data_IF_729612351062
#
_entry.id   IF_729612351062
#
_cell.length_a   1.000
_cell.length_b   1.000
_cell.length_c   1.000
_cell.angle_alpha   90.00
_cell.angle_beta   90.00
_cell.angle_gamma   90.00
#
_symmetry.space_group_name_H-M   'P 1'
#
loop_
_entity.id
_entity.type
_entity.pdbx_description
1 polymer ?
#
# COMPACT_ATOMS: atom_id res chain seq x y z
N UNK A 1 -2.32 54.70 -38.91
CA UNK A 1 -3.83 54.57 -38.31
C UNK A 1 -4.08 53.17 -39.33
N UNK A 2 -4.66 52.40 -38.12
CA UNK A 2 -4.27 51.28 -37.75
C UNK A 2 -4.91 50.05 -38.79
N UNK A 3 -4.24 48.59 -38.90
CA UNK A 3 -3.94 47.80 -37.55
C UNK A 3 -3.24 46.71 -37.77
N UNK A 4 -2.50 45.61 -36.87
CA UNK A 4 -1.61 44.66 -37.17
C UNK A 4 -2.70 43.16 -37.46
N UNK A 5 -2.12 42.40 -38.11
CA UNK A 5 -2.73 40.64 -38.01
C UNK A 5 -1.80 40.28 -37.71
N UNK A 6 -2.33 39.55 -36.19
CA UNK A 6 -1.92 38.64 -35.61
C UNK A 6 -0.67 37.83 -35.52
N UNK A 7 -0.27 37.77 -34.66
CA UNK A 7 0.82 36.62 -33.86
C UNK A 7 0.74 35.45 -33.16
N UNK A 8 0.49 34.29 -33.81
CA UNK A 8 0.23 32.73 -33.28
C UNK A 8 1.02 32.45 -32.08
N UNK A 9 0.09 32.84 -31.14
CA UNK A 9 0.62 32.81 -29.58
C UNK A 9 0.11 31.18 -29.56
N UNK A 10 0.77 30.06 -29.34
CA UNK A 10 0.08 28.18 -29.32
C UNK A 10 0.36 28.88 -27.73
N UNK A 11 -0.84 28.77 -26.79
CA UNK A 11 -1.07 28.92 -25.34
C UNK A 11 -1.17 27.41 -24.97
N UNK A 12 -0.19 26.68 -24.79
CA UNK A 12 -0.24 25.52 -24.04
C UNK A 12 -0.80 25.24 -22.45
N UNK A 13 -2.17 25.75 -22.34
CA UNK A 13 -2.61 26.08 -21.36
C UNK A 13 -3.07 24.73 -21.14
N UNK A 14 -2.53 23.84 -19.93
CA UNK A 14 -2.58 23.33 -18.78
C UNK A 14 -3.85 22.11 -19.10
N UNK A 15 -4.16 21.41 -19.94
CA UNK A 15 -5.21 20.24 -19.32
C UNK A 15 -4.37 19.14 -18.57
N UNK A 16 -4.68 20.05 -16.83
CA UNK A 16 -4.71 18.59 -15.97
C UNK A 16 -6.09 17.62 -16.31
N UNK A 17 -5.24 16.28 -16.16
CA UNK A 17 -6.23 15.27 -16.31
C UNK A 17 -7.10 15.25 -14.80
N UNK A 18 -8.63 15.04 -15.18
CA UNK A 18 -9.60 15.19 -14.08
C UNK A 18 -9.20 13.68 -13.13
N UNK A 19 -8.97 14.00 -11.97
CA UNK A 19 -9.12 13.23 -10.84
C UNK A 19 -10.44 12.22 -10.55
N UNK A 20 -10.78 11.42 -11.61
CA UNK A 20 -11.82 10.51 -11.42
C UNK A 20 -11.63 9.30 -12.03
N UNK A 21 -11.04 8.62 -11.01
CA UNK A 21 -10.93 7.03 -10.73
C UNK A 21 -9.80 6.54 -9.21
N UNK A 22 -10.31 7.07 -8.29
CA UNK A 22 -9.42 6.71 -6.94
C UNK A 22 -11.23 5.95 -6.68
N UNK A 23 -11.46 4.74 -6.94
CA UNK A 23 -12.18 4.01 -6.48
C UNK A 23 -12.28 3.59 -4.34
N UNK A 24 -13.27 3.88 -3.81
CA UNK A 24 -13.26 4.01 -2.85
C UNK A 24 -13.51 3.00 -1.66
N UNK A 25 -12.69 2.61 -0.69
CA UNK A 25 -12.87 1.31 -0.12
C UNK A 25 -13.28 1.98 1.25
N UNK A 26 -14.13 1.96 1.90
CA UNK A 26 -14.30 1.75 3.37
C UNK A 26 -13.65 0.37 3.78
N UNK A 27 -12.51 0.89 5.04
CA UNK A 27 -11.76 -0.28 5.70
C UNK A 27 -13.11 -0.27 6.65
N UNK A 28 -13.91 -1.90 6.74
CA UNK A 28 -14.30 -2.28 8.09
C UNK A 28 -13.44 -2.84 8.77
N UNK A 29 -13.60 -2.72 10.02
CA UNK A 29 -12.72 -3.10 11.46
C UNK A 29 -12.41 -4.64 10.94
N UNK A 30 -11.26 -4.96 9.85
CA UNK A 30 -11.11 -6.58 9.93
C UNK A 30 -10.18 -7.00 11.50
N UNK A 31 -10.09 -7.91 11.79
CA UNK A 31 -9.45 -8.36 12.77
C UNK A 31 -8.08 -8.63 11.91
N UNK A 32 -6.86 -7.83 11.62
CA UNK A 32 -5.78 -8.53 10.99
C UNK A 32 -5.06 -9.02 12.26
N UNK A 33 -4.53 -10.22 12.44
CA UNK A 33 -2.96 -10.66 12.83
C UNK A 33 -1.96 -9.50 13.21
N UNK A 34 -1.53 -9.30 14.33
CA UNK A 34 -0.14 -7.88 14.33
C UNK A 34 1.22 -8.90 14.47
N UNK A 35 2.40 -8.10 14.12
CA UNK A 35 3.27 -7.96 13.81
C UNK A 35 3.51 -7.94 15.21
N UNK A 36 5.25 -8.49 15.06
CA UNK A 36 5.97 -8.43 16.30
C UNK A 36 6.58 -7.55 16.25
N UNK A 37 6.89 -6.44 17.79
CA UNK A 37 7.65 -5.48 17.81
C UNK A 37 8.72 -5.68 19.07
N UNK A 38 9.42 -4.95 19.04
CA UNK A 38 10.54 -4.86 21.07
C UNK A 38 9.51 -4.04 21.60
N UNK A 39 9.96 -4.69 23.00
CA UNK A 39 8.77 -3.63 23.81
C UNK A 39 9.07 -2.27 23.67
N UNK A 40 9.89 -1.56 23.32
CA UNK A 40 10.43 0.06 22.87
C UNK A 40 9.51 0.55 21.97
N UNK A 41 8.68 -0.21 21.53
CA UNK A 41 8.01 0.20 20.20
C UNK A 41 6.43 0.05 20.73
N UNK A 42 5.53 1.39 20.80
CA UNK A 42 4.14 1.55 21.23
C UNK A 42 3.13 0.90 20.67
N UNK A 43 2.33 0.32 21.34
CA UNK A 43 1.29 -0.19 20.02
C UNK A 43 0.10 0.92 20.18
N UNK A 44 -0.24 1.27 19.28
CA UNK A 44 -1.57 2.61 19.45
C UNK A 44 -3.03 1.51 18.68
N UNK A 45 -3.87 1.73 19.62
CA UNK A 45 -5.11 0.74 18.87
C UNK A 45 -5.83 1.99 18.04
N UNK A 46 -5.68 2.98 17.87
CA UNK A 46 -6.16 3.87 16.82
C UNK A 46 -5.32 3.48 15.75
N UNK A 47 -4.51 3.12 15.10
CA UNK A 47 -3.49 3.07 14.08
C UNK A 47 -3.06 1.51 13.47
N UNK A 48 -4.39 0.28 13.39
CA UNK A 48 -4.54 -0.99 13.61
C UNK A 48 -3.54 -1.17 12.41
N UNK A 49 -3.64 -0.64 11.05
CA UNK A 49 -2.43 -0.72 10.29
C UNK A 49 -1.26 -0.91 9.96
N UNK A 50 -0.77 -0.13 10.94
CA UNK A 50 0.80 -0.23 11.34
C UNK A 50 1.44 -1.51 11.94
N UNK A 51 0.61 -2.36 11.98
CA UNK A 51 0.91 -3.64 13.00
C UNK A 51 0.16 -4.92 12.30
N UNK A 52 -0.59 -4.76 11.27
CA UNK A 52 -1.38 -6.01 10.29
C UNK A 52 -0.01 -6.69 10.08
N UNK A 53 -0.14 -8.02 9.86
CA UNK A 53 0.41 -9.10 9.09
C UNK A 53 -0.27 -9.13 7.98
N UNK A 54 0.22 -9.64 6.49
CA UNK A 54 0.04 -9.99 5.61
C UNK A 54 -0.19 -11.39 4.93
N UNK A 55 -1.01 -11.49 4.19
CA UNK A 55 -0.93 -12.95 3.57
C UNK A 55 0.30 -12.50 2.37
N UNK A 56 1.01 -13.70 1.81
CA UNK A 56 1.32 -14.05 1.09
C UNK A 56 0.30 -14.32 0.11
N UNK A 57 0.83 -13.89 -1.58
CA UNK A 57 -0.30 -14.01 -1.92
C UNK A 57 -0.27 -15.07 -3.23
N UNK A 58 -1.58 -15.33 -2.77
CA UNK A 58 -2.00 -16.61 -3.15
C UNK A 58 -2.60 -16.71 -4.82
N UNK A 59 -2.45 -14.92 -5.48
CA UNK A 59 -2.27 -15.35 -7.06
C UNK A 59 -1.48 -15.42 -7.26
N UNK A 60 -0.65 -17.09 -8.19
CA UNK A 60 0.19 -17.11 -8.80
C UNK A 60 0.31 -17.62 -10.08
N UNK A 61 1.10 -18.23 -10.75
CA UNK A 61 1.09 -19.10 -11.96
C UNK A 61 1.27 -20.73 -11.89
N UNK A 62 1.02 -21.82 -12.52
CA UNK A 62 1.25 -22.72 -12.62
C UNK A 62 3.02 -22.92 -12.74
N UNK A 63 3.51 -22.46 -13.66
CA UNK A 63 5.04 -22.16 -14.12
C UNK A 63 5.59 -21.51 -12.14
N UNK A 64 5.14 -20.69 -12.03
CA UNK A 64 5.84 -20.44 -10.79
C UNK A 64 5.39 -21.34 -9.70
N UNK A 65 4.78 -21.85 -9.25
CA UNK A 65 4.54 -22.92 -8.34
C UNK A 65 5.26 -23.82 -8.61
N UNK A 66 5.07 -24.70 -10.16
CA UNK A 66 6.26 -25.32 -10.12
C UNK A 66 7.48 -25.39 -10.38
N UNK A 67 8.55 -23.93 -10.63
CA UNK A 67 9.48 -23.49 -10.01
C UNK A 67 10.10 -23.57 -8.67
N UNK A 68 9.25 -23.34 -7.31
CA UNK A 68 9.02 -22.91 -6.33
C UNK A 68 8.31 -24.05 -5.54
N UNK A 69 8.13 -25.45 -5.98
CA UNK A 69 7.49 -26.29 -5.50
C UNK A 69 6.62 -26.26 -4.50
N UNK A 70 5.79 -25.47 -5.15
CA UNK A 70 4.34 -24.97 -4.12
C UNK A 70 3.08 -26.14 -4.32
N UNK A 71 2.75 -26.48 -3.74
CA UNK A 71 1.18 -27.18 -3.64
C UNK A 71 0.36 -26.88 -4.90
N UNK A 72 -0.19 -27.56 -5.87
CA UNK A 72 -1.31 -26.91 -6.80
C UNK A 72 -2.35 -26.85 -6.14
N UNK A 73 -2.52 -27.90 -4.90
CA UNK A 73 -4.10 -27.59 -4.63
C UNK A 73 -3.86 -26.42 -3.45
N UNK A 74 -2.92 -25.93 -3.49
CA UNK A 74 -3.12 -24.37 -2.42
C UNK A 74 -2.95 -23.00 -3.03
N UNK A 75 -2.43 -23.32 -4.23
CA UNK A 75 -2.71 -22.08 -5.26
C UNK A 75 -4.47 -22.10 -5.25
N UNK A 76 -4.92 -20.87 -5.52
CA UNK A 76 -6.29 -20.28 -5.12
C UNK A 76 -6.22 -20.33 -7.08
N UNK A 77 -6.63 -21.22 -7.93
CA UNK A 77 -7.72 -21.49 -8.91
C UNK A 77 -7.00 -20.82 -9.79
N UNK A 78 -5.66 -21.34 -10.46
CA UNK A 78 -5.07 -21.31 -11.91
C UNK A 78 -4.78 -22.47 -12.74
N UNK A 79 -6.26 -23.45 -12.49
CA UNK A 79 -6.19 -24.22 -13.87
C UNK A 79 -6.98 -22.90 -15.12
N UNK A 80 -7.29 -22.32 -14.30
CA UNK A 80 -8.48 -20.83 -15.73
C UNK A 80 -7.46 -19.74 -15.33
N UNK A 81 -5.67 -19.20 -14.93
CA UNK A 81 -4.75 -18.61 -15.22
C UNK A 81 -4.78 -18.04 -16.60
N UNK A 82 -5.23 -18.95 -16.94
CA UNK A 82 -5.38 -18.81 -18.78
C UNK A 82 -6.24 -17.89 -19.31
N UNK A 83 -7.39 -17.21 -18.09
CA UNK A 83 -8.77 -16.01 -18.17
C UNK A 83 -8.39 -15.02 -17.09
N UNK A 84 -7.41 -14.49 -16.88
CA UNK A 84 -7.46 -13.25 -15.88
C UNK A 84 -7.32 -12.23 -17.36
N UNK A 85 -8.84 -11.92 -18.15
CA UNK A 85 -9.11 -11.75 -19.19
C UNK A 85 -7.45 -10.68 -20.03
N UNK A 86 -6.65 -11.37 -20.77
CA UNK A 86 -5.65 -10.65 -20.96
C UNK A 86 -4.67 -10.12 -20.44
N UNK A 87 -4.52 -10.51 -19.36
CA UNK A 87 -3.22 -10.21 -18.41
C UNK A 87 -2.52 -11.21 -18.48
N UNK A 88 -1.12 -10.43 -18.26
CA UNK A 88 -0.06 -11.87 -17.85
C UNK A 88 0.73 -11.87 -16.96
N UNK A 89 1.29 -12.48 -16.15
CA UNK A 89 1.68 -13.10 -15.03
C UNK A 89 3.22 -12.22 -14.83
N UNK A 90 3.09 -11.28 -13.45
CA UNK A 90 3.99 -10.65 -13.20
C UNK A 90 4.77 -11.16 -11.96
N UNK A 91 6.10 -11.12 -12.27
CA UNK A 91 6.95 -12.62 -11.79
C UNK A 91 7.28 -11.86 -10.09
N UNK A 92 7.44 -11.52 -8.84
CA UNK A 92 7.65 -11.00 -7.83
C UNK A 92 9.03 -10.68 -7.31
N UNK A 93 10.14 -9.92 -7.49
CA UNK A 93 10.89 -10.14 -7.28
C UNK A 93 11.92 -10.97 -6.20
N UNK A 94 11.17 -11.72 -5.79
CA UNK A 94 11.33 -12.54 -4.70
C UNK A 94 9.68 -13.03 -3.64
N UNK A 95 10.14 -14.46 -3.16
CA UNK A 95 8.83 -14.98 -3.11
C UNK A 95 7.90 -14.32 -2.14
N UNK A 96 8.65 -13.39 -1.39
CA UNK A 96 7.96 -12.39 -0.22
C UNK A 96 7.62 -11.39 -0.62
N UNK A 97 7.89 -10.94 -2.04
CA UNK A 97 7.63 -9.38 -2.08
C UNK A 97 5.72 -8.90 -2.10
N UNK A 98 5.52 -8.32 -1.46
CA UNK A 98 4.28 -7.60 -1.16
C UNK A 98 4.02 -6.18 -2.51
N UNK A 99 4.80 -5.58 -2.47
CA UNK A 99 4.80 -4.83 -3.45
C UNK A 99 4.67 -4.82 -5.31
N UNK A 100 5.22 -5.91 -5.67
CA UNK A 100 4.84 -5.82 -7.09
C UNK A 100 3.74 -6.51 -7.89
N UNK A 101 2.83 -6.08 -8.61
CA UNK A 101 1.49 -6.02 -9.07
C UNK A 101 1.95 -8.00 -9.46
N UNK A 102 0.93 -9.06 -9.33
CA UNK A 102 0.97 -10.02 -9.43
C UNK A 102 0.61 -10.48 -10.98
N UNK A 103 -0.21 -9.61 -11.43
CA UNK A 103 -0.86 -9.56 -12.87
C UNK A 103 -0.81 -7.84 -13.44
N UNK A 104 -0.33 -8.25 -15.00
CA UNK A 104 -0.67 -6.90 -16.01
C UNK A 104 -1.16 -6.95 -16.99
N UNK A 105 -1.43 -6.32 -17.63
CA UNK A 105 -2.09 -6.02 -18.39
C UNK A 105 -2.27 -4.45 -19.35
N UNK A 106 -2.66 -4.53 -20.64
CA UNK A 106 -2.31 -3.38 -21.56
C UNK A 106 -1.22 -2.71 -21.63
N UNK A 107 -0.85 -1.70 -22.32
CA UNK A 107 0.26 -1.13 -22.85
C UNK A 107 0.39 0.21 -22.36
N UNK A 108 1.60 0.93 -22.48
CA UNK A 108 1.67 2.19 -22.57
C UNK A 108 0.57 2.72 -21.66
N UNK A 109 -0.31 3.87 -21.86
CA UNK A 109 -0.75 4.66 -21.01
C UNK A 109 -1.99 3.78 -20.02
N UNK A 110 -2.13 2.84 -21.16
CA UNK A 110 -3.33 1.39 -20.00
C UNK A 110 -2.79 0.46 -19.42
N UNK A 111 -1.61 0.62 -19.78
CA UNK A 111 -0.97 -0.33 -18.91
C UNK A 111 -1.44 -0.35 -16.96
N UNK A 112 -1.82 -1.58 -16.44
CA UNK A 112 -2.31 -1.80 -15.35
C UNK A 112 -1.75 -3.16 -14.86
N UNK A 113 -1.58 -2.77 -13.46
CA UNK A 113 -1.28 -3.95 -12.57
C UNK A 113 -2.69 -4.53 -11.43
N UNK A 114 -2.19 -5.56 -11.33
CA UNK A 114 -3.41 -5.77 -10.13
C UNK A 114 -2.91 -5.83 -9.08
N UNK A 115 -3.61 -5.34 -7.82
CA UNK A 115 -3.06 -5.18 -6.98
C UNK A 115 -2.80 -6.52 -6.04
N UNK A 116 -1.82 -6.96 -5.27
CA UNK A 116 -1.59 -8.23 -4.85
C UNK A 116 -2.20 -8.73 -3.09
N UNK A 117 -2.24 -7.45 -2.77
CA UNK A 117 -3.34 -7.36 -1.18
C UNK A 117 -4.84 -7.77 -1.25
N UNK A 118 -5.49 -6.37 -2.37
CA UNK A 118 -6.66 -6.08 -2.52
C UNK A 118 -7.50 -7.42 -2.85
N UNK A 119 -6.91 -8.17 -3.98
CA UNK A 119 -7.33 -9.34 -4.55
C UNK A 119 -7.49 -11.17 -3.28
N UNK A 120 -6.35 -10.77 -2.46
CA UNK A 120 -6.71 -11.65 -1.46
C UNK A 120 -8.05 -11.70 -0.56
N UNK A 121 -8.64 -13.19 -0.48
CA UNK A 121 -10.03 -12.99 0.32
C UNK A 121 -9.80 -12.61 1.66
N UNK A 122 -11.25 -12.19 1.87
CA UNK A 122 -11.41 -11.60 3.12
C UNK A 122 -10.75 -12.13 4.33
N UNK A 123 -11.00 -13.13 4.53
CA UNK A 123 -10.70 -14.61 5.84
C UNK A 123 -9.27 -14.98 5.90
N UNK A 124 -8.03 -13.87 4.63
CA UNK A 124 -7.11 -13.68 4.79
C UNK A 124 -6.27 -12.18 4.63
N UNK A 125 -7.23 -11.64 5.04
CA UNK A 125 -6.63 -10.40 5.41
C UNK A 125 -6.68 -9.75 4.05
N UNK A 126 -7.48 -9.75 2.99
CA UNK A 126 -7.55 -9.36 1.80
C UNK A 126 -8.70 -8.46 1.68
N UNK A 127 -9.32 -8.10 0.20
CA UNK A 127 -10.72 -7.49 0.16
C UNK A 127 -11.39 -8.36 -0.69
N UNK A 128 -11.07 -9.34 -1.65
CA UNK A 128 -11.93 -10.36 -2.73
C UNK A 128 -12.12 -9.34 -3.49
N UNK A 129 -11.27 -8.11 -4.14
CA UNK A 129 -11.29 -7.17 -4.78
C UNK A 129 -10.34 -7.20 -5.99
N UNK A 130 -10.35 -7.59 -7.39
CA UNK A 130 -9.99 -7.07 -8.69
C UNK A 130 -9.26 -5.86 -8.99
N UNK A 131 -8.56 -5.04 -8.29
CA UNK A 131 -8.35 -3.90 -7.97
C UNK A 131 -7.20 -3.48 -9.20
N UNK A 132 -7.55 -3.54 -10.04
CA UNK A 132 -6.43 -3.13 -11.61
C UNK A 132 -6.12 -1.67 -11.47
N UNK A 133 -4.86 -1.24 -11.20
CA UNK A 133 -4.25 0.80 -10.92
C UNK A 133 -3.29 0.73 -11.94
N UNK A 134 -3.41 2.19 -12.68
CA UNK A 134 -1.95 2.50 -13.47
C UNK A 134 -1.14 2.66 -13.30
N UNK A 135 -0.26 1.64 -13.41
CA UNK A 135 1.06 1.62 -13.40
C UNK A 135 1.95 2.77 -13.93
N UNK A 136 1.68 3.62 -15.22
CA UNK A 136 2.66 4.52 -15.75
C UNK A 136 1.60 6.18 -15.35
N UNK A 137 0.84 5.92 -14.31
CA UNK A 137 0.16 7.51 -13.59
C UNK A 137 0.17 7.18 -11.96
N UNK A 138 1.43 6.20 -11.52
CA UNK A 138 2.18 6.18 -10.21
C UNK A 138 0.71 5.62 -9.36
N UNK A 139 -0.46 5.10 -9.83
CA UNK A 139 -2.14 5.10 -9.30
C UNK A 139 -1.68 3.71 -8.38
N UNK A 140 -0.90 2.87 -8.71
CA UNK A 140 -0.86 1.45 -8.46
C UNK A 140 0.57 1.73 -7.29
N UNK A 141 1.83 2.23 -7.33
CA UNK A 141 2.45 3.10 -6.45
C UNK A 141 2.01 3.63 -5.19
N UNK A 142 0.98 4.50 -5.66
CA UNK A 142 0.11 5.89 -4.44
C UNK A 142 -0.56 4.64 -3.62
N UNK A 143 -1.79 3.51 -4.07
CA UNK A 143 -2.22 2.54 -3.62
C UNK A 143 -1.20 1.88 -2.53
N UNK A 144 0.01 1.14 -3.07
CA UNK A 144 0.45 0.33 -2.12
C UNK A 144 1.16 1.27 -0.90
N UNK A 145 1.45 2.36 -1.24
CA UNK A 145 2.10 3.03 -0.36
C UNK A 145 1.53 3.30 0.55
N UNK A 146 -0.03 3.97 0.27
CA UNK A 146 -0.69 4.72 0.64
C UNK A 146 -2.44 3.94 1.90
N UNK A 147 -2.62 3.04 1.02
CA UNK A 147 -3.72 2.15 1.31
C UNK A 147 -3.12 0.58 2.28
N UNK A 148 -1.72 0.24 2.02
CA UNK A 148 -1.54 -0.98 2.70
C UNK A 148 0.13 -0.47 3.36
N UNK A 149 0.26 0.80 3.04
CA UNK A 149 1.78 0.75 4.28
C UNK A 149 2.77 0.16 3.28
N UNK A 150 2.86 -0.50 2.32
CA UNK A 150 4.00 -1.50 1.64
C UNK A 150 5.42 0.10 1.05
N UNK A 151 6.37 -0.53 1.44
CA UNK A 151 7.34 -0.05 0.46
C UNK A 151 7.60 -0.10 -1.01
N UNK A 152 7.62 0.23 -2.11
CA UNK A 152 8.22 0.44 -2.88
C UNK A 152 9.54 -0.11 -3.24
N UNK A 153 10.70 0.19 -2.42
CA UNK A 153 11.96 -0.34 -2.11
C UNK A 153 12.20 -1.53 -1.53
N UNK A 154 11.45 -1.72 -0.23
CA UNK A 154 12.10 -2.98 0.85
C UNK A 154 10.52 -4.15 0.32
N UNK A 155 9.94 -4.14 -0.49
CA UNK A 155 8.24 -4.68 -0.78
C UNK A 155 7.75 -5.62 0.50
N UNK A 156 8.19 -4.46 1.54
CA UNK A 156 7.44 -4.89 2.86
C UNK A 156 6.78 -3.82 3.12
N UNK A 157 5.71 -3.82 4.25
CA UNK A 157 5.47 -2.86 5.14
C UNK A 157 6.30 -1.92 5.88
N UNK A 158 5.85 -0.39 5.83
CA UNK A 158 7.00 0.37 6.48
C UNK A 158 7.06 0.48 7.97
N UNK A 159 7.60 0.04 8.81
CA UNK A 159 7.74 0.06 10.30
C UNK A 159 7.02 1.72 10.84
N UNK A 160 6.23 1.13 11.68
CA UNK A 160 5.40 1.47 13.03
C UNK A 160 6.49 3.13 13.46
N UNK A 161 5.37 4.15 14.07
CA UNK A 161 5.93 4.90 15.23
C UNK A 161 6.43 4.23 15.94
N UNK A 162 7.74 4.64 16.29
CA UNK A 162 8.19 4.07 18.26
C UNK A 162 7.70 4.10 19.05
N UNK A 163 7.11 5.59 19.35
CA UNK A 163 6.49 6.31 20.32
C UNK A 163 5.51 7.24 19.68
N UNK A 164 4.59 7.68 20.71
CA UNK A 164 3.54 8.58 20.42
C UNK A 164 3.49 9.44 21.90
N UNK A 165 3.05 10.39 21.00
CA UNK A 165 2.36 11.75 21.83
C UNK A 165 1.38 12.79 21.53
N UNK A 166 0.48 12.98 22.28
CA UNK A 166 -0.51 14.07 21.91
C UNK A 166 0.12 15.75 22.53
N UNK A 167 -0.12 16.50 21.61
CA UNK A 167 0.05 17.92 21.86
C UNK A 167 -1.06 18.69 21.76
N UNK A 168 -1.62 19.30 22.73
CA UNK A 168 -2.80 20.68 22.66
C UNK A 168 -2.37 21.55 21.41
N UNK A 169 -3.30 21.92 20.91
CA UNK A 169 -3.11 23.05 19.89
C UNK A 169 -4.07 24.04 20.52
N UNK A 170 -3.00 25.80 20.37
CA UNK A 170 -3.80 27.27 20.91
C UNK A 170 -4.12 27.49 19.79
N UNK A 171 -5.70 28.30 19.87
CA UNK A 171 -6.33 29.24 18.66
C UNK A 171 -7.10 28.38 17.99
N UNK A 172 -8.13 27.28 18.62
CA UNK A 172 -8.89 26.23 17.81
C UNK A 172 -9.72 27.48 16.96
N UNK A 173 -10.25 27.26 15.87
CA UNK A 173 -11.12 27.54 15.20
C UNK A 173 -12.79 26.57 14.73
N UNK A 174 -13.30 26.82 14.70
CA UNK A 174 -14.43 26.15 14.04
C UNK A 174 -13.72 24.60 13.32
N UNK A 175 -14.45 23.13 13.50
CA UNK A 175 -13.80 22.47 12.56
C UNK A 175 -11.94 22.23 12.59
N UNK A 176 -11.69 22.68 13.65
CA UNK A 176 -10.60 22.46 13.84
C UNK A 176 -10.18 21.31 15.19
N UNK A 177 -9.11 20.21 14.84
CA UNK A 177 -8.33 19.49 16.07
C UNK A 177 -8.20 20.31 16.86
N UNK A 178 -8.55 19.96 18.76
CA UNK A 178 -7.97 21.03 19.71
C UNK A 178 -6.79 20.06 20.33
N UNK A 179 -6.25 19.13 19.93
CA UNK A 179 -5.09 18.12 20.06
C UNK A 179 -4.14 17.65 18.63
N UNK A 180 -2.90 17.29 18.42
CA UNK A 180 -2.59 16.37 17.72
C UNK A 180 -1.78 15.33 17.90
N UNK A 181 -2.21 14.21 17.63
CA UNK A 181 -1.26 12.92 17.66
C UNK A 181 -0.02 12.69 17.08
N UNK A 182 1.04 12.26 17.21
CA UNK A 182 2.10 12.68 16.70
C UNK A 182 3.52 11.22 16.81
N UNK A 183 3.66 10.75 16.26
CA UNK A 183 4.56 9.26 16.30
C UNK A 183 5.91 9.72 15.70
N UNK A 184 6.73 9.49 16.62
CA UNK A 184 8.46 9.54 16.44
C UNK A 184 8.88 8.78 15.44
N UNK A 185 9.54 8.67 14.29
CA UNK A 185 10.22 7.91 13.63
C UNK A 185 11.44 7.79 13.85
N UNK A 186 11.76 6.11 13.49
CA UNK A 186 12.85 5.16 13.77
C UNK A 186 14.38 6.10 13.24
N UNK A 187 14.05 6.53 11.96
CA UNK A 187 15.26 6.59 11.29
C UNK A 187 15.44 8.43 11.68
N UNK A 188 14.62 9.43 11.13
CA UNK A 188 14.72 10.29 11.36
C UNK A 188 15.24 11.26 13.00
N UNK A 189 14.26 10.51 13.72
CA UNK A 189 14.01 10.59 15.01
C UNK A 189 13.14 12.37 15.22
N UNK A 190 12.57 12.08 14.01
CA UNK A 190 11.44 13.81 13.98
C UNK A 190 10.28 13.15 14.63
N UNK A 191 9.42 14.05 15.35
CA UNK A 191 7.80 13.93 15.59
C UNK A 191 7.12 14.07 14.20
N UNK A 192 6.03 13.32 14.21
CA UNK A 192 5.19 13.65 12.47
C UNK A 192 3.60 13.22 13.09
N UNK A 193 3.31 13.99 12.92
CA UNK A 193 1.55 14.32 12.72
C UNK A 193 1.15 12.99 11.91
N UNK A 194 -0.16 12.17 12.98
CA UNK A 194 -0.37 11.51 12.17
C UNK A 194 -1.97 11.71 12.02
N UNK A 195 -2.44 12.88 11.88
CA UNK A 195 -3.50 13.15 11.39
C UNK A 195 -3.55 15.14 11.03
N UNK A 196 -4.74 15.56 10.58
CA UNK A 196 -5.25 16.71 10.29
C UNK A 196 -5.24 17.76 11.30
N UNK A 197 -4.90 18.89 11.11
CA UNK A 197 -5.27 20.26 11.57
C UNK A 197 -6.95 20.33 11.24
N UNK A 198 -7.62 19.68 10.37
CA UNK A 198 -9.10 19.81 9.70
C UNK A 198 -9.63 18.62 10.46
N UNK A 199 -10.81 18.93 11.62
CA UNK A 199 -11.57 17.72 11.58
C UNK A 199 -12.84 16.99 11.12
N UNK A 200 -11.83 16.58 9.82
CA UNK A 200 -12.21 15.57 9.25
C UNK A 200 -12.12 13.85 8.95
N UNK A 201 -12.60 12.97 8.84
CA UNK A 201 -12.58 12.11 8.35
C UNK A 201 -11.76 11.39 7.61
N UNK A 202 -10.94 10.51 7.38
CA UNK A 202 -10.08 10.07 6.54
C UNK A 202 -9.95 8.76 6.53
N UNK A 203 -9.70 8.13 4.76
CA UNK A 203 -10.44 6.79 4.93
C UNK A 203 -9.38 6.02 5.46
N UNK A 204 -8.10 6.18 5.66
CA UNK A 204 -6.98 5.67 5.80
C UNK A 204 -6.34 6.50 7.19
N UNK A 205 -6.23 5.85 8.22
CA UNK A 205 -6.14 7.02 9.60
C UNK A 205 -3.92 6.96 9.56
N UNK A 206 -3.85 5.88 8.80
CA UNK A 206 -2.11 5.68 8.66
C UNK A 206 -1.62 6.24 7.68
N UNK A 207 -2.14 7.17 6.69
CA UNK A 207 -1.78 7.82 5.68
C UNK A 207 -0.82 9.18 6.04
N UNK A 208 -0.46 9.67 6.63
CA UNK A 208 -0.14 10.99 7.50
C UNK A 208 1.26 10.10 7.73
N UNK A 209 1.04 9.13 8.64
CA UNK A 209 2.59 8.54 8.87
C UNK A 209 3.21 7.56 7.24
N UNK A 210 2.46 6.79 6.44
CA UNK A 210 2.87 6.27 5.29
C UNK A 210 3.34 7.35 4.30
N UNK A 211 3.23 8.36 4.44
CA UNK A 211 3.62 9.86 3.14
C UNK A 211 5.00 10.40 3.80
N UNK A 212 5.25 10.08 5.12
CA UNK A 212 6.93 10.54 5.82
C UNK A 212 7.55 9.26 5.59
N UNK A 213 7.06 7.91 6.10
CA UNK A 213 7.32 6.48 5.82
C UNK A 213 8.05 6.27 4.26
N UNK A 214 7.32 6.69 3.60
CA UNK A 214 7.92 6.64 2.23
C UNK A 214 8.79 7.15 1.29
N UNK A 215 8.99 8.38 1.99
CA UNK A 215 10.33 9.74 1.68
C UNK A 215 11.71 9.84 2.54
N UNK A 216 10.77 8.82 3.93
CA UNK A 216 12.09 8.66 5.06
C UNK A 216 12.67 7.72 5.00
N UNK A 217 11.87 6.45 5.07
CA UNK A 217 12.59 5.44 5.62
C UNK A 217 13.61 4.44 4.40
N UNK A 218 13.88 4.54 2.94
CA UNK A 218 13.93 3.90 2.14
C UNK A 218 14.53 2.55 2.03
N UNK A 219 13.32 1.61 2.63
CA UNK A 219 13.71 0.34 3.48
C UNK A 219 14.22 -0.05 5.10
N UNK A 220 14.71 0.78 5.47
CA UNK A 220 15.07 0.91 6.52
C UNK A 220 14.17 0.62 7.13
N UNK A 221 14.45 -0.67 8.27
CA UNK A 221 13.28 -1.47 9.19
C UNK A 221 13.37 -1.01 10.73
N UNK A 222 12.76 -1.10 12.35
CA UNK A 222 12.89 -1.05 12.63
C UNK A 222 13.93 -2.65 13.44
N UNK A 223 15.06 -2.33 14.47
CA UNK A 223 15.46 -3.54 14.75
C UNK A 223 14.78 -4.44 15.75
N UNK A 224 14.57 -5.35 15.09
CA UNK A 224 13.75 -6.84 15.90
C UNK A 224 12.39 -6.73 15.12
N UNK A 225 11.86 -5.60 14.62
CA UNK A 225 10.49 -5.80 14.15
C UNK A 225 10.37 -7.47 13.18
N UNK A 226 9.16 -7.97 13.38
CA UNK A 226 9.09 -9.38 12.62
C UNK A 226 7.99 -9.77 12.04
N UNK A 227 7.88 -11.01 12.16
CA UNK A 227 6.27 -11.71 11.68
C UNK A 227 5.46 -10.57 10.95
N UNK A 228 6.17 -9.99 9.66
CA UNK A 228 5.82 -9.55 8.24
C UNK A 228 4.12 -10.53 8.19
N UNK A 229 4.58 -11.56 7.66
CA UNK A 229 3.36 -12.56 6.99
C UNK A 229 2.57 -13.50 7.57
N UNK A 230 1.14 -13.39 7.49
CA UNK A 230 -0.04 -14.86 8.22
C UNK A 230 1.14 -16.14 7.53
N UNK A 231 1.19 -16.54 8.54
CA UNK A 231 1.78 -18.12 8.53
C UNK A 231 0.66 -19.08 8.46
N UNK A 232 0.33 -19.14 7.03
CA UNK A 232 -0.57 -19.81 6.56
C UNK A 232 0.24 -20.87 5.37
N UNK A 233 -0.79 -22.18 4.68
CA UNK A 233 -0.23 -23.17 4.09
C UNK A 233 0.62 -22.35 3.23
N UNK A 234 -0.11 -21.06 2.92
CA UNK A 234 0.95 -20.66 1.29
C UNK A 234 2.20 -20.07 1.43
N UNK A 235 2.16 -19.68 2.75
CA UNK A 235 3.50 -18.81 3.81
C UNK A 235 4.80 -20.17 3.67
N UNK A 236 3.80 -21.46 4.57
CA UNK A 236 4.72 -22.54 4.98
C UNK A 236 5.27 -22.96 3.13
N UNK A 237 4.60 -23.41 2.67
CA UNK A 237 5.18 -23.58 1.24
C UNK A 237 6.37 -22.83 0.52
N UNK A 238 5.97 -21.70 0.32
CA UNK A 238 7.26 -20.65 0.07
C UNK A 238 8.42 -20.57 1.14
N UNK A 239 7.80 -20.25 2.31
CA UNK A 239 9.56 -20.67 2.95
C UNK A 239 10.06 -22.27 2.99
N UNK A 240 9.65 -23.57 3.11
CA UNK A 240 10.59 -24.03 2.95
C UNK A 240 10.87 -24.58 1.30
N UNK A 241 10.34 -23.67 0.43
CA UNK A 241 11.31 -24.28 -1.10
C UNK A 241 11.74 -22.41 -1.51
N UNK A 242 12.12 -21.79 -0.36
CA UNK A 242 12.68 -20.54 -0.95
C UNK A 242 14.12 -20.95 -0.64
#
# INVERSE_FOLDING_TARGET
>A
MPSPLTDDSDSDEDRRPSVEASAQIGLSAFDYPSRSFPPYVQIHPGFPLFYRRFPVSSFQTTRYVSCHRISESLTVLFRDSTKISGATFNEPRFPLDLYTPRFVKGTGREKVGLCPICVEPEDRGGQNKKLWLSTKFSAFNYHMQYSHGISAFSAAPFSPPMVFRTKPRNQITKHERSQITEGKCHKCSKWIPLETIKDADVKVKEIFWWKHAATCHHGSTIEGERDIFVEDNFYQEIVQNS
#
